data_IF_139048721033
#
_entry.id   IF_139048721033
#
_cell.length_a   1.000
_cell.length_b   1.000
_cell.length_c   1.000
_cell.angle_alpha   90.00
_cell.angle_beta   90.00
_cell.angle_gamma   90.00
#
_symmetry.space_group_name_H-M   'P 1'
#
loop_
_entity.id
_entity.type
_entity.pdbx_description
1 polymer ?
#
# COMPACT_ATOMS: atom_id res chain seq x y z
N UNK A 1 -2.11 13.50 -5.85
CA UNK A 1 -1.04 13.22 -6.65
C UNK A 1 -1.40 11.83 -7.22
N UNK A 2 -0.41 12.15 -8.29
CA UNK A 2 -1.07 10.76 -9.55
C UNK A 2 -0.81 9.41 -8.99
N UNK A 3 -1.54 8.89 -8.99
CA UNK A 3 -1.84 7.59 -8.36
C UNK A 3 -0.73 6.51 -8.79
N UNK A 4 0.20 5.79 -8.71
CA UNK A 4 0.65 4.74 -9.33
C UNK A 4 0.00 4.20 -10.07
N UNK A 5 0.83 3.18 -11.02
CA UNK A 5 0.07 2.20 -11.91
C UNK A 5 0.27 0.65 -11.27
N UNK A 6 -0.29 -0.05 -11.15
CA UNK A 6 0.16 -1.76 -10.77
C UNK A 6 1.55 -1.99 -11.12
N UNK A 7 2.30 -0.96 -12.27
CA UNK A 7 3.92 -1.71 -12.70
C UNK A 7 4.95 -0.97 -12.04
N UNK A 8 4.56 0.72 -11.35
CA UNK A 8 5.30 1.54 -10.37
C UNK A 8 5.27 0.77 -9.18
N UNK A 9 4.01 0.67 -8.80
CA UNK A 9 3.48 -0.39 -7.21
C UNK A 9 4.46 -1.46 -7.14
N UNK A 10 4.75 -2.26 -8.38
CA UNK A 10 5.23 -3.36 -7.87
C UNK A 10 6.87 -3.29 -8.24
N UNK A 11 7.41 -2.24 -8.88
CA UNK A 11 8.65 -1.86 -8.66
C UNK A 11 9.04 -1.54 -7.70
N UNK A 12 8.40 -0.85 -7.20
CA UNK A 12 8.49 0.17 -5.81
C UNK A 12 8.48 -1.18 -4.54
N UNK A 13 7.80 -1.65 -4.55
CA UNK A 13 7.76 -3.03 -3.70
C UNK A 13 8.95 -4.24 -3.65
N UNK A 14 9.23 -4.15 -4.77
CA UNK A 14 10.41 -4.95 -5.45
C UNK A 14 11.97 -4.47 -4.82
N UNK A 15 12.26 -3.01 -5.40
CA UNK A 15 13.37 -2.55 -4.53
C UNK A 15 13.54 -1.70 -3.80
N UNK A 16 12.33 -1.46 -2.52
CA UNK A 16 12.29 -0.79 -0.97
C UNK A 16 11.65 -2.07 -0.79
N UNK A 17 11.73 -3.26 -0.83
CA UNK A 17 10.79 -4.33 0.09
C UNK A 17 9.54 -4.44 0.08
N UNK A 18 8.63 -5.29 -0.13
CA UNK A 18 7.15 -5.41 0.14
C UNK A 18 7.03 -4.42 1.35
N UNK A 19 7.24 -4.41 2.32
CA UNK A 19 6.67 -4.42 4.06
C UNK A 19 6.89 -2.80 4.06
N UNK A 20 8.45 -2.31 4.00
CA UNK A 20 8.78 -0.89 3.46
C UNK A 20 7.96 0.07 2.59
N UNK A 21 7.47 -0.59 1.46
CA UNK A 21 7.19 0.04 0.18
C UNK A 21 5.69 0.64 0.87
N UNK A 22 4.93 -0.57 1.58
CA UNK A 22 3.67 -0.25 1.78
C UNK A 22 3.70 0.79 2.95
N UNK A 23 4.24 0.72 3.89
CA UNK A 23 4.76 1.52 5.03
C UNK A 23 4.46 2.92 4.38
N UNK A 24 5.48 2.97 3.59
CA UNK A 24 5.67 4.47 2.66
C UNK A 24 4.63 5.11 1.92
N UNK A 25 3.91 4.13 1.50
CA UNK A 25 2.57 4.75 0.42
C UNK A 25 1.65 4.68 1.00
N UNK A 26 1.26 4.19 2.13
CA UNK A 26 0.20 4.08 3.23
C UNK A 26 0.20 4.76 4.23
N UNK A 27 1.30 5.33 4.30
CA UNK A 27 1.91 6.43 5.69
C UNK A 27 0.67 7.74 5.35
N UNK A 28 0.94 8.25 3.88
CA UNK A 28 0.07 9.26 3.67
C UNK A 28 -1.10 9.28 3.70
N UNK A 29 -1.65 8.14 3.74
CA UNK A 29 -3.24 7.11 3.03
C UNK A 29 -3.71 7.11 4.88
N UNK A 30 -3.00 6.48 6.01
CA UNK A 30 -3.89 5.88 6.75
C UNK A 30 -2.89 6.48 8.43
N UNK A 31 -4.20 6.30 9.02
CA UNK A 31 -3.57 6.63 10.38
C UNK A 31 -2.99 5.58 11.11
N UNK A 32 -1.71 5.81 11.82
CA UNK A 32 -1.07 4.85 12.35
C UNK A 32 -1.21 3.54 12.66
N UNK A 33 -2.47 3.37 12.92
CA UNK A 33 -3.53 2.47 13.88
C UNK A 33 -3.76 1.65 12.43
N UNK A 34 -4.52 1.79 11.79
CA UNK A 34 -4.46 1.34 10.58
C UNK A 34 -3.52 0.89 9.20
N UNK A 35 -2.47 1.36 9.66
CA UNK A 35 -1.27 0.90 9.29
C UNK A 35 -0.69 -0.35 9.64
N UNK A 36 -0.72 -0.50 11.09
CA UNK A 36 0.05 -1.37 11.49
C UNK A 36 -0.96 -3.00 11.44
N UNK A 37 -2.29 -2.62 11.08
CA UNK A 37 -3.24 -3.65 11.17
C UNK A 37 -2.94 -4.31 9.89
N UNK A 38 -2.85 -3.31 8.77
CA UNK A 38 -2.47 -3.29 7.46
C UNK A 38 -1.34 -4.63 6.93
N UNK A 39 -0.25 -3.91 7.53
CA UNK A 39 1.39 -4.77 8.33
C UNK A 39 1.00 -5.69 8.53
N UNK A 40 0.23 -5.93 9.57
CA UNK A 40 0.04 -7.42 10.23
C UNK A 40 -0.68 -8.57 9.10
N UNK A 41 -1.31 -8.21 8.66
CA UNK A 41 -2.13 -8.81 7.49
C UNK A 41 -1.12 -9.05 6.82
N UNK A 42 -0.52 -8.17 5.71
CA UNK A 42 1.02 -8.48 4.62
C UNK A 42 2.04 -9.44 5.34
N UNK A 43 2.49 -9.35 6.77
CA UNK A 43 3.20 -10.45 7.10
C UNK A 43 2.79 -11.79 7.11
N UNK A 44 1.53 -11.93 7.55
CA UNK A 44 0.53 -13.13 7.54
C UNK A 44 0.98 -13.64 6.37
N UNK A 45 0.93 -13.28 5.50
CA UNK A 45 0.61 -13.55 3.61
C UNK A 45 -0.39 -13.58 3.43
N UNK A 46 -1.41 -13.01 4.43
CA UNK A 46 -3.15 -12.89 4.01
C UNK A 46 -4.00 -12.15 3.05
N UNK A 47 -2.77 -11.26 2.38
CA UNK A 47 -2.75 -10.52 1.12
C UNK A 47 -1.85 -11.11 0.29
N UNK A 48 -2.03 -10.56 -1.01
CA UNK A 48 -0.98 -10.55 -2.35
C UNK A 48 -0.93 -9.22 -2.46
N UNK A 49 0.16 -9.15 -3.68
CA UNK A 49 0.24 -7.55 -3.92
C UNK A 49 -0.69 -7.29 -4.61
N UNK A 50 -1.74 -7.84 -5.64
CA UNK A 50 -2.45 -6.95 -6.05
C UNK A 50 -3.71 -6.35 -4.96
N UNK A 51 -3.84 -7.46 -4.69
CA UNK A 51 -5.01 -7.10 -2.93
C UNK A 51 -4.98 -5.66 -2.36
N UNK A 52 -3.04 -5.69 -2.15
CA UNK A 52 -2.66 -4.48 -1.46
C UNK A 52 -2.59 -3.26 -2.42
N UNK A 53 -2.91 -3.46 -3.97
CA UNK A 53 -2.71 -2.54 -4.80
C UNK A 53 -3.80 -1.80 -4.79
N UNK A 54 -4.95 -2.14 -4.66
CA UNK A 54 -6.53 -1.85 -4.85
C UNK A 54 -6.85 -1.48 -3.30
N UNK A 55 -6.12 -1.92 -2.61
CA UNK A 55 -6.60 -1.21 -1.55
C UNK A 55 -5.40 0.44 -1.61
N UNK A 56 -4.76 0.05 -1.83
CA UNK A 56 -3.81 1.57 -2.37
C UNK A 56 -4.23 2.30 -3.26
N UNK A 57 -5.50 1.85 -3.94
CA UNK A 57 -6.00 3.11 -5.03
C UNK A 57 -7.48 3.44 -4.40
N UNK A 58 -8.05 2.60 -4.21
CA UNK A 58 -9.25 2.75 -2.98
C UNK A 58 -8.96 4.04 -2.21
N UNK A 59 -8.18 3.84 -1.72
CA UNK A 59 -7.73 4.83 -0.76
C UNK A 59 -6.67 6.42 -0.92
N UNK A 60 -6.37 6.14 -2.17
CA UNK A 60 -6.04 7.35 -3.06
C UNK A 60 -7.02 7.93 -3.37
N UNK A 61 -8.54 6.99 -4.26
CA UNK A 61 -9.22 8.09 -4.81
C UNK A 61 -10.02 8.84 -3.86
N UNK A 62 -10.27 8.61 -2.40
CA UNK A 62 -10.89 9.29 -1.26
C UNK A 62 -10.50 10.23 -0.58
N UNK A 63 -8.97 10.13 -0.97
CA UNK A 63 -7.92 11.49 -0.47
C UNK A 63 -8.03 12.72 -1.33
N UNK A 64 -8.38 12.44 -2.59
CA UNK A 64 -7.88 13.08 -4.20
C UNK A 64 -9.53 13.93 -4.52
N UNK A 65 -10.44 13.41 -3.41
CA UNK A 65 -11.75 13.97 -4.18
C UNK A 65 -12.37 14.70 -2.73
#
# INVERSE_FOLDING_TARGET
MRPYSFNDFKYICYIEGRDKAVEKLFTYLFETRKLKALQRRIKKNEMDLRTIYDEYTQHQSIVNN
#
